data_IF_184004725449
#
_entry.id   IF_184004725449
#
_cell.length_a   1.000
_cell.length_b   1.000
_cell.length_c   1.000
_cell.angle_alpha   90.00
_cell.angle_beta   90.00
_cell.angle_gamma   90.00
#
_symmetry.space_group_name_H-M   'P 1'
#
loop_
_entity.id
_entity.type
_entity.pdbx_description
1 polymer ?
#
# COMPACT_ATOMS: atom_id res chain seq x y z
N UNK A 1 17.83 13.90 -8.52
CA UNK A 1 16.66 13.80 -9.27
C UNK A 1 15.65 15.10 -8.93
N UNK A 2 14.84 15.04 -10.31
CA UNK A 2 14.59 15.93 -10.85
C UNK A 2 13.10 16.31 -10.01
N UNK A 3 12.41 17.53 -10.46
CA UNK A 3 11.18 17.61 -10.00
C UNK A 3 9.80 16.50 -10.52
N UNK A 4 10.18 16.54 -12.00
CA UNK A 4 8.75 15.29 -12.68
C UNK A 4 9.04 14.21 -11.28
N UNK A 5 10.44 13.97 -10.79
CA UNK A 5 10.52 12.29 -10.30
C UNK A 5 10.14 12.43 -8.88
N UNK A 6 10.19 13.68 -8.64
CA UNK A 6 10.29 13.82 -7.32
C UNK A 6 8.35 13.39 -7.00
N UNK A 7 7.67 14.11 -7.93
CA UNK A 7 5.97 14.39 -8.34
C UNK A 7 5.54 12.84 -8.32
N UNK A 8 6.24 12.45 -8.90
CA UNK A 8 6.01 10.57 -9.61
C UNK A 8 6.12 9.67 -8.34
N UNK A 9 7.11 10.03 -7.45
CA UNK A 9 7.15 9.19 -6.38
C UNK A 9 6.38 9.34 -5.48
N UNK A 10 6.17 10.87 -5.20
CA UNK A 10 5.17 11.05 -4.59
C UNK A 10 3.58 10.85 -4.82
N UNK A 11 3.18 10.59 -5.83
CA UNK A 11 2.32 9.84 -6.57
C UNK A 11 2.38 8.52 -6.25
N UNK A 12 3.16 7.96 -6.30
CA UNK A 12 3.16 6.26 -6.01
C UNK A 12 3.09 5.85 -4.63
N UNK A 13 3.64 7.05 -3.66
CA UNK A 13 3.62 6.51 -2.59
C UNK A 13 1.92 7.03 -1.91
N UNK A 14 1.43 8.35 -2.43
CA UNK A 14 -0.36 8.06 -2.31
C UNK A 14 -1.04 6.58 -2.51
N UNK A 15 -0.63 6.43 -3.49
CA UNK A 15 -1.28 5.47 -4.14
C UNK A 15 -1.20 3.77 -4.17
N UNK A 16 0.11 3.72 -3.19
CA UNK A 16 -0.02 2.37 -2.20
C UNK A 16 -0.41 3.02 -0.92
N UNK A 17 -0.46 3.55 -0.44
CA UNK A 17 -1.33 4.13 1.08
C UNK A 17 -2.70 3.95 0.51
N UNK A 18 -3.19 4.54 -0.50
CA UNK A 18 -4.70 4.17 -0.97
C UNK A 18 -4.90 2.67 -0.96
N UNK A 19 -4.79 2.15 -1.54
CA UNK A 19 -4.39 1.04 -2.02
C UNK A 19 -4.89 -0.38 -0.80
N UNK A 20 -3.64 -0.13 -0.27
CA UNK A 20 -3.22 -0.22 1.41
C UNK A 20 -4.39 -0.03 2.15
N UNK A 21 -4.92 0.75 2.54
CA UNK A 21 -6.31 1.06 3.08
C UNK A 21 -7.65 0.58 2.80
N UNK A 22 -7.69 0.48 1.42
CA UNK A 22 -8.93 -0.12 0.77
C UNK A 22 -8.85 -1.74 1.10
N UNK A 23 -7.59 -2.50 1.23
CA UNK A 23 -7.30 -3.76 1.18
C UNK A 23 -7.74 -4.11 2.83
N UNK A 24 -7.48 -2.97 3.31
CA UNK A 24 -7.30 -3.75 5.08
C UNK A 24 -8.92 -3.47 5.23
N UNK A 25 -9.34 -2.53 4.75
CA UNK A 25 -11.54 -2.63 4.84
C UNK A 25 -11.61 -3.49 4.33
N UNK A 26 -11.32 -3.96 3.53
CA UNK A 26 -11.67 -5.42 2.70
C UNK A 26 -12.24 -6.48 3.50
N UNK A 27 -10.53 -6.01 4.38
CA UNK A 27 -10.10 -7.45 5.16
C UNK A 27 -11.10 -7.63 6.34
N UNK A 28 -11.62 -6.55 6.76
CA UNK A 28 -12.14 -6.36 7.88
C UNK A 28 -13.29 -7.03 7.45
N UNK A 29 -13.96 -6.41 5.83
CA UNK A 29 -15.49 -7.13 5.93
C UNK A 29 -15.63 -8.26 5.68
N UNK A 30 -14.15 -8.99 5.09
CA UNK A 30 -14.11 -10.46 5.12
C UNK A 30 -14.17 -11.21 6.45
N UNK A 31 -13.28 -10.56 7.50
CA UNK A 31 -13.07 -10.96 8.89
C UNK A 31 -14.29 -11.40 9.38
N UNK A 32 -15.79 -10.24 9.82
CA UNK A 32 -16.81 -10.12 9.93
C UNK A 32 -17.52 -11.50 9.64
N UNK A 33 -17.68 -11.69 8.14
CA UNK A 33 -18.58 -12.33 7.33
C UNK A 33 -17.74 -14.16 7.40
N UNK A 34 -17.05 -13.69 8.44
CA UNK A 34 -15.99 -15.11 8.92
C UNK A 34 -15.30 -15.65 7.32
N UNK A 35 -14.91 -15.40 6.77
CA UNK A 35 -13.95 -15.38 5.40
C UNK A 35 -12.74 -15.54 5.45
N UNK A 36 -12.10 -16.14 6.57
CA UNK A 36 -11.31 -15.53 6.92
C UNK A 36 -9.67 -15.99 6.18
N UNK A 37 -9.56 -16.57 5.58
CA UNK A 37 -8.84 -17.01 4.45
C UNK A 37 -8.40 -15.27 3.72
N UNK A 38 -9.88 -15.08 3.53
CA UNK A 38 -9.56 -13.72 2.16
C UNK A 38 -9.25 -13.27 2.98
N UNK A 39 -9.72 -12.63 4.13
CA UNK A 39 -8.86 -11.46 5.62
C UNK A 39 -7.09 -11.80 5.45
N UNK A 40 -7.18 -12.91 5.61
CA UNK A 40 -5.47 -13.07 5.78
C UNK A 40 -5.19 -12.81 4.19
N UNK A 41 -5.52 -13.10 2.95
CA UNK A 41 -5.32 -12.74 1.39
C UNK A 41 -4.70 -11.23 1.40
N UNK A 42 -5.95 -10.43 1.75
CA UNK A 42 -5.96 -9.31 1.77
C UNK A 42 -5.07 -8.34 2.97
N UNK A 43 -4.78 -8.82 3.50
CA UNK A 43 -3.86 -8.09 4.75
C UNK A 43 -2.50 -8.30 4.21
N UNK A 44 -2.02 -9.46 3.38
CA UNK A 44 -0.66 -10.06 3.03
C UNK A 44 -0.99 -8.86 2.02
N UNK A 45 -2.02 -8.80 0.75
CA UNK A 45 -1.84 -7.68 -0.50
C UNK A 45 -1.78 -6.36 0.24
N UNK A 46 -2.51 -5.94 1.13
CA UNK A 46 -2.15 -4.75 2.09
C UNK A 46 -0.80 -4.27 2.40
N UNK A 47 -0.48 -5.14 2.82
CA UNK A 47 1.50 -5.29 3.43
C UNK A 47 2.74 -5.10 2.31
N UNK A 48 2.16 -5.81 0.90
CA UNK A 48 2.80 -5.60 0.33
C UNK A 48 2.86 -4.08 -0.75
N UNK A 49 1.72 -3.64 -0.76
CA UNK A 49 1.22 -2.48 -0.83
C UNK A 49 1.95 -0.96 -0.03
N UNK A 50 2.09 -1.32 1.48
CA UNK A 50 2.93 -0.46 2.67
C UNK A 50 4.03 -0.59 2.21
N UNK A 51 4.84 -2.11 2.28
CA UNK A 51 5.85 -2.43 1.21
C UNK A 51 6.65 -1.50 0.39
N UNK A 52 5.67 -1.23 -0.34
CA UNK A 52 5.85 -0.58 -1.88
C UNK A 52 5.96 0.39 -2.18
N UNK A 53 5.39 1.23 -0.67
CA UNK A 53 5.44 2.56 -0.46
C UNK A 53 6.59 3.01 0.39
N UNK A 54 7.22 2.31 0.88
CA UNK A 54 8.62 2.20 1.53
C UNK A 54 9.30 2.75 1.14
N UNK A 55 9.29 1.35 -0.11
CA UNK A 55 10.30 1.37 -1.17
C UNK A 55 10.30 3.01 -1.89
N UNK A 56 9.21 3.57 -2.40
CA UNK A 56 9.25 4.89 -3.19
C UNK A 56 9.59 5.38 -2.09
N UNK A 57 9.39 5.73 -1.03
CA UNK A 57 9.86 6.79 0.12
C UNK A 57 11.42 6.63 0.35
N UNK A 58 11.81 5.52 0.15
CA UNK A 58 13.19 5.49 0.62
C UNK A 58 14.01 6.02 -0.50
N UNK A 59 13.50 5.57 -2.05
CA UNK A 59 14.14 6.37 -3.14
C UNK A 59 14.37 7.88 -3.00
N UNK A 60 12.94 8.45 -2.51
CA UNK A 60 12.91 9.42 -2.44
C UNK A 60 14.00 10.27 -1.54
N UNK A 61 14.27 9.78 -0.77
CA UNK A 61 15.16 10.40 0.60
C UNK A 61 16.68 10.32 0.68
N UNK A 62 16.77 8.67 -0.77
CA UNK A 62 18.39 8.13 -0.68
C UNK A 62 18.87 8.76 -2.04
N UNK A 63 18.40 10.06 -2.30
CA UNK A 63 19.18 10.92 -3.82
C UNK A 63 20.54 11.43 -3.36
#
# INVERSE_FOLDING_TARGET
MNREEVQLLGFEIVAYAGDARSKLLEALTAAKNGELDKAEELTEEANECIANAHKAQTSLLAK
#
